data_IF_752615610169
#
_entry.id   IF_752615610169
#
_cell.length_a   1.000
_cell.length_b   1.000
_cell.length_c   1.000
_cell.angle_alpha   90.00
_cell.angle_beta   90.00
_cell.angle_gamma   90.00
#
_symmetry.space_group_name_H-M   'P 1'
#
loop_
_entity.id
_entity.type
_entity.pdbx_description
1 polymer ?
#
# COMPACT_ATOMS: atom_id res chain seq x y z
N UNK A 1 8.16 -21.19 -0.09
CA UNK A 1 8.00 -19.41 0.66
C UNK A 1 6.58 -19.19 1.14
N UNK A 2 6.71 -19.22 2.31
CA UNK A 2 5.36 -17.94 3.04
C UNK A 2 5.26 -16.51 2.10
N UNK A 3 3.73 -16.48 1.76
CA UNK A 3 3.49 -15.55 0.60
C UNK A 3 3.37 -14.11 1.76
N UNK A 4 4.01 -13.27 1.08
CA UNK A 4 3.79 -12.11 1.84
C UNK A 4 3.17 -11.27 0.29
N UNK A 5 2.32 -10.13 0.96
CA UNK A 5 1.64 -9.56 -0.36
C UNK A 5 1.56 -8.01 0.64
N UNK A 6 1.94 -7.16 -0.38
CA UNK A 6 1.60 -5.45 -0.03
C UNK A 6 0.03 -5.36 -1.38
N UNK A 7 -0.92 -4.79 -0.48
CA UNK A 7 -1.88 -4.23 -1.43
C UNK A 7 -1.74 -2.48 -1.17
N UNK A 8 -1.72 -2.02 -1.92
CA UNK A 8 -1.64 -0.87 -2.22
C UNK A 8 -2.96 -0.21 -3.00
N UNK A 9 -3.66 0.55 -2.64
CA UNK A 9 -4.92 1.25 -3.51
C UNK A 9 -4.97 2.36 -3.23
N UNK A 10 -4.15 3.30 -4.38
CA UNK A 10 -4.66 4.99 -4.51
C UNK A 10 -5.95 5.46 -4.32
N UNK A 11 -6.08 6.87 -3.95
CA UNK A 11 -7.55 7.43 -3.53
C UNK A 11 -6.83 8.44 -4.50
N UNK A 12 -8.18 8.87 -5.58
CA UNK A 12 -7.97 9.80 -6.63
C UNK A 12 -6.60 10.26 -7.35
N UNK A 13 -5.77 9.37 -7.39
CA UNK A 13 -4.37 10.07 -8.21
C UNK A 13 -4.82 9.86 -9.01
N UNK A 14 -3.80 10.98 -9.80
CA UNK A 14 -3.58 11.34 -11.20
C UNK A 14 -2.60 10.25 -12.30
N UNK A 15 -2.50 10.58 -13.33
CA UNK A 15 -2.02 9.80 -14.50
C UNK A 15 -0.21 9.72 -13.51
N UNK A 16 -0.03 10.57 -13.36
CA UNK A 16 1.56 11.44 -13.11
C UNK A 16 1.82 10.36 -12.07
N UNK A 17 0.68 10.22 -10.94
CA UNK A 17 1.20 9.69 -9.88
C UNK A 17 0.89 7.98 -9.51
N UNK A 18 0.18 7.31 -10.95
CA UNK A 18 0.23 6.25 -11.25
C UNK A 18 1.43 6.04 -12.13
N UNK A 19 1.74 6.64 -13.02
CA UNK A 19 3.02 6.58 -13.32
C UNK A 19 4.75 6.43 -12.39
N UNK A 20 4.82 7.37 -11.69
CA UNK A 20 5.66 7.41 -10.73
C UNK A 20 5.57 6.13 -9.44
N UNK A 21 4.82 5.70 -9.04
CA UNK A 21 4.00 4.42 -8.25
C UNK A 21 4.66 3.53 -9.13
N UNK A 22 4.40 2.90 -10.53
CA UNK A 22 4.68 2.35 -11.63
C UNK A 22 6.34 1.95 -11.55
N UNK A 23 7.17 2.83 -11.45
CA UNK A 23 8.44 3.47 -11.39
C UNK A 23 8.98 2.63 -9.85
N UNK A 24 8.30 3.01 -9.29
CA UNK A 24 8.92 2.80 -7.81
C UNK A 24 8.44 1.13 -8.32
N UNK A 25 7.60 0.10 -8.20
CA UNK A 25 7.77 -1.35 -8.69
C UNK A 25 8.57 -1.92 -9.74
N UNK A 26 9.42 -0.99 -10.38
CA UNK A 26 9.79 -2.00 -11.61
C UNK A 26 10.31 -2.90 -11.22
N UNK A 27 11.31 -2.74 -10.40
CA UNK A 27 11.96 -4.64 -9.64
C UNK A 27 11.05 -5.31 -9.48
N UNK A 28 9.60 -5.40 -9.11
CA UNK A 28 8.90 -6.00 -8.11
C UNK A 28 8.14 -6.81 -8.95
N UNK A 29 7.29 -7.60 -8.86
CA UNK A 29 6.08 -8.48 -9.42
C UNK A 29 4.81 -8.02 -8.51
N UNK A 30 4.50 -7.29 -9.35
CA UNK A 30 3.23 -6.67 -9.21
C UNK A 30 1.87 -7.27 -10.03
N UNK A 31 0.47 -7.30 -10.23
CA UNK A 31 -0.46 -6.82 -10.51
C UNK A 31 -1.31 -5.67 -9.96
N UNK A 32 -1.52 -5.02 -11.32
CA UNK A 32 -2.37 -3.71 -10.82
C UNK A 32 -4.14 -3.87 -11.94
N UNK A 33 -5.21 -3.52 -10.83
CA UNK A 33 -6.32 -3.77 -11.59
C UNK A 33 -6.99 -2.37 -10.70
N UNK A 34 -7.30 -1.24 -11.39
CA UNK A 34 -8.39 -0.47 -10.97
C UNK A 34 -7.53 0.37 -9.97
N UNK A 35 -6.87 1.10 -9.85
CA UNK A 35 -5.36 1.67 -9.35
C UNK A 35 -4.81 1.10 -8.17
N UNK A 36 -5.06 -0.29 -8.23
CA UNK A 36 -5.04 -0.81 -6.82
C UNK A 36 -3.60 -1.75 -7.41
N UNK A 37 -2.44 -1.95 -6.67
CA UNK A 37 -1.77 -2.55 -6.57
C UNK A 37 -1.38 -4.21 -5.58
N UNK A 38 -1.47 -5.20 -6.04
CA UNK A 38 -1.07 -6.24 -5.41
C UNK A 38 0.50 -6.75 -5.72
N UNK A 39 1.27 -6.16 -4.63
CA UNK A 39 2.58 -6.77 -4.89
C UNK A 39 3.25 -7.67 -3.71
N UNK A 40 3.55 -8.42 -4.82
CA UNK A 40 4.20 -9.76 -3.96
C UNK A 40 5.73 -8.98 -3.52
N UNK A 41 5.98 -9.10 -2.03
CA UNK A 41 6.92 -8.40 -1.32
C UNK A 41 8.01 -8.74 -0.05
N UNK A 42 8.53 -8.20 0.62
CA UNK A 42 9.56 -8.07 1.78
C UNK A 42 8.71 -7.14 2.57
N UNK A 43 8.29 -7.02 3.77
CA UNK A 43 7.95 -6.08 4.67
C UNK A 43 8.57 -5.02 4.49
N UNK A 44 10.09 -5.11 4.19
CA UNK A 44 10.51 -3.74 3.66
C UNK A 44 10.29 -3.25 3.15
N UNK A 45 9.31 -3.13 2.11
CA UNK A 45 9.04 -2.68 0.47
C UNK A 45 8.16 -1.67 1.33
N UNK A 46 6.94 -1.89 2.62
CA UNK A 46 6.36 -1.21 2.84
C UNK A 46 6.55 -0.19 3.60
N UNK A 47 7.63 -0.41 4.57
CA UNK A 47 8.11 1.04 5.38
C UNK A 47 9.34 1.49 4.24
N UNK A 48 9.32 1.71 3.02
CA UNK A 48 10.11 2.23 2.01
C UNK A 48 8.80 3.22 1.20
N UNK A 49 7.65 2.66 1.13
CA UNK A 49 6.87 2.99 -0.08
C UNK A 49 5.94 4.26 0.71
N UNK A 50 5.66 3.95 1.65
CA UNK A 50 4.37 5.11 1.88
C UNK A 50 5.28 5.93 2.50
N UNK A 51 6.37 6.54 3.27
CA UNK A 51 7.05 8.01 3.24
C UNK A 51 7.21 8.67 1.80
N UNK A 52 7.44 7.42 0.85
CA UNK A 52 7.38 7.99 -0.99
C UNK A 52 6.09 8.38 -1.19
N UNK A 53 5.21 7.95 -1.01
CA UNK A 53 3.82 8.24 -1.46
C UNK A 53 3.26 9.45 -0.71
N UNK A 54 3.73 9.58 0.66
CA UNK A 54 3.11 10.96 1.10
C UNK A 54 3.81 11.94 0.48
N UNK A 55 5.47 11.90 0.46
CA UNK A 55 5.96 13.39 -0.16
C UNK A 55 5.50 13.48 -1.59
N UNK A 56 5.34 12.72 -2.15
CA UNK A 56 4.25 12.79 -3.63
C UNK A 56 2.68 13.68 -3.56
N UNK A 57 2.75 13.50 -2.41
CA UNK A 57 1.41 13.78 -1.51
C UNK A 57 0.11 13.01 -2.41
N UNK A 58 0.56 11.57 -2.31
CA UNK A 58 -0.54 10.53 -2.65
C UNK A 58 -1.46 10.32 -1.78
N UNK A 59 -2.98 10.05 -2.07
CA UNK A 59 -3.83 9.40 -1.16
C UNK A 59 -3.71 7.95 -0.96
N UNK A 60 -3.76 7.12 -0.10
CA UNK A 60 -4.05 5.43 -0.26
C UNK A 60 -4.27 5.00 0.98
N UNK A 61 -4.65 3.61 0.82
CA UNK A 61 -4.70 2.33 1.63
C UNK A 61 -3.53 1.32 1.30
N UNK A 62 -2.44 1.18 2.24
CA UNK A 62 -1.47 0.32 2.27
C UNK A 62 -1.90 -0.92 3.08
N UNK A 63 -2.30 -1.73 2.83
CA UNK A 63 -2.22 -3.29 3.23
C UNK A 63 -1.42 -4.16 3.17
N UNK A 64 -0.21 -4.81 4.21
CA UNK A 64 0.48 -5.70 4.21
C UNK A 64 0.46 -7.10 5.08
N UNK A 65 0.30 -7.92 4.20
CA UNK A 65 -0.46 -9.27 4.92
C UNK A 65 0.79 -10.17 5.23
N UNK A 66 1.14 -11.07 6.06
CA UNK A 66 2.06 -12.30 6.16
C UNK A 66 1.24 -12.50 7.08
N UNK A 67 1.37 -14.38 6.79
CA UNK A 67 0.34 -15.24 7.08
C UNK A 67 0.99 -15.43 8.82
N UNK A 68 2.39 -15.07 8.90
CA UNK A 68 3.27 -15.49 10.43
C UNK A 68 2.19 -14.39 11.01
N UNK A 69 2.60 -13.31 10.51
CA UNK A 69 2.57 -11.97 11.79
C UNK A 69 1.39 -10.94 11.84
N UNK A 70 0.18 -11.71 11.09
CA UNK A 70 -0.59 -10.60 10.43
C UNK A 70 -0.88 -10.08 9.79
N UNK A 71 -1.43 -9.04 9.66
CA UNK A 71 -1.48 -7.71 8.61
C UNK A 71 -0.95 -6.50 9.17
N UNK A 72 -0.05 -5.90 8.55
CA UNK A 72 -0.23 -4.08 9.16
C UNK A 72 -0.94 -3.58 7.98
N UNK A 73 -1.54 -2.02 8.76
CA UNK A 73 -2.18 -0.91 7.41
C UNK A 73 -1.77 0.28 7.71
N UNK A 74 -1.40 0.87 6.90
CA UNK A 74 -1.06 2.14 6.37
C UNK A 74 -2.36 3.24 5.70
N UNK A 75 -2.50 4.45 5.93
CA UNK A 75 -3.29 5.20 4.81
C UNK A 75 -3.21 6.67 5.25
N UNK A 76 -3.49 7.22 4.34
CA UNK A 76 -3.40 8.85 3.83
C UNK A 76 -4.36 9.08 3.28
N UNK A 77 -4.85 10.42 3.59
CA UNK A 77 -6.05 11.01 2.75
C UNK A 77 -7.31 10.42 2.80
N UNK A 78 -7.85 10.04 3.91
CA UNK A 78 -8.85 9.69 4.74
C UNK A 78 -9.02 10.20 5.88
N UNK A 79 -10.48 10.35 5.78
CA UNK A 79 -10.80 11.03 7.38
C UNK A 79 -10.79 10.27 8.21
N UNK A 80 -10.57 11.05 9.85
CA UNK A 80 -10.13 10.28 10.91
C UNK A 80 -11.31 9.59 11.84
N UNK A 81 -12.46 9.82 10.86
CA UNK A 81 -13.28 8.67 11.57
C UNK A 81 -13.11 7.03 10.92
N UNK A 82 -12.57 7.32 9.24
CA UNK A 82 -12.74 6.45 8.60
C UNK A 82 -10.78 5.64 8.87
N UNK A 83 -10.08 6.82 9.02
CA UNK A 83 -8.61 6.25 9.53
C UNK A 83 -8.82 5.06 11.33
N UNK A 84 -9.66 5.65 11.82
CA UNK A 84 -9.73 4.76 12.76
C UNK A 84 -9.93 3.67 13.03
N UNK A 85 -11.18 3.34 12.03
CA UNK A 85 -11.91 1.86 11.77
C UNK A 85 -10.66 1.07 10.79
N UNK A 86 -10.19 1.54 10.00
CA UNK A 86 -8.99 1.10 8.97
C UNK A 86 -7.57 0.73 10.28
N UNK A 87 -7.14 1.54 11.31
CA UNK A 87 -6.32 1.18 11.85
C UNK A 87 -6.52 -0.11 13.00
N UNK A 88 -8.15 -0.24 12.96
CA UNK A 88 -8.32 -1.45 13.75
C UNK A 88 -8.32 -2.76 12.50
N UNK A 89 -7.97 -2.59 11.53
CA UNK A 89 -8.14 -3.57 10.35
C UNK A 89 -6.99 -4.78 10.73
N UNK A 90 -5.88 -4.02 11.34
CA UNK A 90 -4.47 -4.95 12.00
C UNK A 90 -4.78 -6.15 13.01
N UNK A 91 -5.23 -7.54 12.60
CA UNK A 91 -5.73 -8.71 13.28
C UNK A 91 -4.53 -9.32 13.77
N UNK A 92 -4.16 -9.75 15.26
CA UNK A 92 -3.37 -10.53 15.49
C UNK A 92 -2.37 -11.81 14.75
#
# INVERSE_FOLDING_TARGET
>A
MKEKYLMLNTIEASSLQLAFIRSILTDYIYVEIDDTFIISCKKSLKDKLAPQLDIENIKYILVYVNEKSGGDVYCSGVNAKDEKKIKNIILL
#
